data_IF_701257768270
#
_entry.id   IF_701257768270
#
_cell.length_a   1.000
_cell.length_b   1.000
_cell.length_c   1.000
_cell.angle_alpha   90.00
_cell.angle_beta   90.00
_cell.angle_gamma   90.00
#
_symmetry.space_group_name_H-M   'P 1'
#
loop_
_entity.id
_entity.type
_entity.pdbx_description
1 polymer ?
#
# COMPACT_ATOMS: atom_id res chain seq x y z
N UNK A 1 8.63 6.06 4.32
CA UNK A 1 8.37 5.87 5.60
C UNK A 1 7.47 5.06 5.80
N UNK A 2 6.82 4.23 6.78
CA UNK A 2 5.88 3.65 7.82
C UNK A 2 4.74 5.01 7.73
N UNK A 3 3.45 4.17 7.69
CA UNK A 3 2.28 4.98 7.84
C UNK A 3 1.25 4.21 9.07
N UNK A 4 1.10 4.98 10.30
CA UNK A 4 -0.06 4.45 11.18
C UNK A 4 -1.65 5.08 10.95
N UNK A 5 -2.73 4.08 11.64
CA UNK A 5 -3.83 4.56 10.99
C UNK A 5 -5.00 3.21 11.14
N UNK A 6 -6.47 3.58 11.01
CA UNK A 6 -7.31 2.47 11.39
C UNK A 6 -7.00 1.62 10.94
N UNK A 7 -5.76 1.08 9.72
CA UNK A 7 -6.10 0.07 8.81
C UNK A 7 -4.64 -0.88 9.47
N UNK A 8 -3.87 -0.36 10.98
CA UNK A 8 -2.76 -0.26 11.57
C UNK A 8 -1.51 -0.06 10.73
N UNK A 9 -0.37 -0.34 11.23
CA UNK A 9 0.98 -0.13 10.73
C UNK A 9 1.22 -0.86 9.29
N UNK A 10 1.51 0.06 7.97
CA UNK A 10 1.38 -0.20 6.90
C UNK A 10 2.59 0.49 6.32
N UNK A 11 2.94 0.32 4.87
CA UNK A 11 3.93 1.00 4.04
C UNK A 11 3.49 0.48 2.57
N UNK A 12 3.70 1.23 1.21
CA UNK A 12 3.79 1.49 0.19
C UNK A 12 5.11 0.51 -0.01
N UNK A 13 4.62 -0.32 -0.96
CA UNK A 13 6.18 -0.64 -1.38
C UNK A 13 6.03 -0.47 -3.36
N UNK A 14 7.33 0.24 -3.36
CA UNK A 14 7.47 0.89 -4.67
C UNK A 14 8.65 0.23 -5.34
N UNK A 15 8.11 -0.20 -6.29
CA UNK A 15 9.61 -0.77 -7.45
C UNK A 15 10.46 -0.17 -7.53
N UNK A 16 10.79 1.33 -7.48
CA UNK A 16 12.01 2.27 -7.42
C UNK A 16 11.66 3.12 -5.95
N UNK A 17 12.87 2.70 -5.04
CA UNK A 17 13.09 2.86 -3.73
C UNK A 17 12.51 4.75 -3.86
N UNK A 18 11.53 5.24 -2.60
CA UNK A 18 11.44 6.66 -2.31
C UNK A 18 10.45 7.67 -4.44
N UNK A 19 10.05 6.91 -4.69
CA UNK A 19 9.27 7.40 -6.08
C UNK A 19 8.13 6.70 -6.18
N UNK A 20 7.00 8.26 -5.45
CA UNK A 20 6.03 7.86 -5.66
C UNK A 20 4.90 7.08 -6.29
N UNK A 21 5.35 7.54 -7.83
CA UNK A 21 4.65 7.43 -9.00
C UNK A 21 5.00 5.16 -9.44
N UNK A 22 6.06 4.64 -8.49
CA UNK A 22 6.52 3.82 -8.72
C UNK A 22 5.55 2.62 -8.35
N UNK A 23 4.51 3.23 -7.05
CA UNK A 23 3.85 2.83 -5.99
C UNK A 23 3.08 1.46 -6.33
N UNK A 24 3.93 0.04 -5.88
CA UNK A 24 3.20 -1.53 -6.88
C UNK A 24 2.25 -1.51 -5.90
N UNK A 25 2.37 -1.90 -4.22
CA UNK A 25 1.18 -2.37 -3.78
C UNK A 25 1.25 -1.55 -2.46
N UNK A 26 0.26 -1.69 -1.61
CA UNK A 26 -0.02 -1.84 0.28
C UNK A 26 0.35 -2.49 0.73
N UNK A 27 1.80 -2.71 1.60
CA UNK A 27 2.06 -3.84 2.66
C UNK A 27 1.07 -3.72 4.07
N UNK A 28 0.65 -4.29 4.74
CA UNK A 28 0.04 -3.82 6.14
C UNK A 28 1.14 -4.43 6.82
N UNK A 29 1.53 -4.47 7.56
CA UNK A 29 2.64 -4.63 8.70
C UNK A 29 2.44 -5.57 9.71
N UNK A 30 1.10 -4.60 10.36
CA UNK A 30 0.85 -5.44 11.56
C UNK A 30 -0.72 -4.58 12.23
N UNK A 31 -2.04 -5.21 12.66
CA UNK A 31 -2.86 -4.58 12.75
C UNK A 31 -3.22 -4.90 14.65
N UNK A 32 -1.92 -5.71 14.99
CA UNK A 32 -1.89 -5.80 16.76
C UNK A 32 -1.09 -4.81 16.98
N UNK A 33 -1.82 -3.69 17.72
CA UNK A 33 -1.41 -2.10 18.28
C UNK A 33 -0.95 -2.47 19.35
N UNK A 34 -0.43 -3.33 20.27
CA UNK A 34 0.60 -3.30 21.27
C UNK A 34 1.90 -3.88 20.83
N UNK A 35 2.23 -4.78 19.60
CA UNK A 35 3.06 -5.03 18.91
C UNK A 35 3.41 -3.85 17.82
N UNK A 36 2.50 -2.98 17.61
CA UNK A 36 2.81 -2.09 16.76
C UNK A 36 3.77 -0.69 17.71
N UNK A 37 3.34 -0.85 18.88
CA UNK A 37 3.74 0.22 19.76
C UNK A 37 5.10 -0.12 20.08
N UNK A 38 5.46 -1.12 20.50
CA UNK A 38 6.63 -2.07 21.31
C UNK A 38 7.53 -1.59 20.27
N UNK A 39 7.17 -1.92 18.94
CA UNK A 39 7.96 -1.76 17.60
C UNK A 39 8.41 -0.10 17.36
N UNK A 40 7.01 0.81 17.62
CA UNK A 40 7.61 2.36 17.67
C UNK A 40 8.75 2.69 18.99
N UNK A 41 8.52 2.07 19.63
CA UNK A 41 9.12 2.49 21.15
C UNK A 41 8.47 3.73 22.24
N UNK A 42 7.04 3.04 21.76
CA UNK A 42 5.92 3.49 23.05
C UNK A 42 5.79 2.51 24.01
N UNK A 43 5.34 3.16 25.05
CA UNK A 43 4.78 2.61 26.27
C UNK A 43 3.15 2.34 26.26
N UNK A 44 2.95 0.98 25.22
CA UNK A 44 1.42 0.31 25.57
C UNK A 44 0.64 0.26 26.59
N UNK A 45 1.02 0.02 27.48
CA UNK A 45 0.47 0.19 29.11
C UNK A 45 0.04 1.34 29.54
N UNK A 46 0.97 2.45 29.11
CA UNK A 46 0.78 3.84 29.70
C UNK A 46 -0.34 4.78 28.55
N UNK A 47 -0.49 3.58 27.42
CA UNK A 47 -1.33 4.40 26.02
C UNK A 47 -2.75 3.47 26.62
N UNK A 48 -3.13 2.29 26.96
CA UNK A 48 -3.88 1.60 27.72
C UNK A 48 -4.84 2.33 28.61
N UNK A 49 -3.52 2.61 29.92
CA UNK A 49 -4.11 3.30 31.58
C UNK A 49 -5.14 4.70 30.55
N UNK A 50 -4.51 5.52 29.37
CA UNK A 50 -4.85 6.76 28.98
C UNK A 50 -3.97 8.11 29.69
N UNK A 51 -4.29 8.97 29.79
CA UNK A 51 -3.46 10.06 30.07
C UNK A 51 -4.48 11.28 30.42
N UNK A 52 -4.18 11.72 31.59
CA UNK A 52 -4.68 12.50 32.28
C UNK A 52 -5.35 14.19 31.71
N UNK A 53 -3.86 14.59 31.17
CA UNK A 53 -4.20 15.87 30.53
C UNK A 53 -3.25 15.67 29.17
N UNK A 54 -3.24 17.02 28.31
CA UNK A 54 -2.83 16.75 26.87
C UNK A 54 -1.19 16.92 27.34
N UNK A 55 -0.47 17.56 28.27
CA UNK A 55 0.97 17.43 28.49
C UNK A 55 1.20 15.97 28.56
N UNK A 56 0.59 15.38 29.85
CA UNK A 56 1.25 13.82 29.75
C UNK A 56 0.97 13.60 28.23
N UNK A 57 0.08 13.41 27.88
CA UNK A 57 -0.44 12.26 26.15
C UNK A 57 0.97 13.55 25.12
N UNK A 58 1.51 14.62 25.19
CA UNK A 58 2.69 15.16 24.39
C UNK A 58 3.47 14.50 24.94
N UNK A 59 3.98 13.96 26.45
CA UNK A 59 5.19 13.43 26.68
C UNK A 59 5.20 12.50 25.81
N UNK A 60 4.79 11.62 26.33
CA UNK A 60 4.05 10.34 25.00
C UNK A 60 4.68 10.04 23.84
N UNK A 61 4.09 10.80 23.30
CA UNK A 61 4.13 11.14 21.72
C UNK A 61 5.62 10.97 21.77
N UNK A 62 6.09 11.71 22.12
CA UNK A 62 7.75 13.10 21.53
C UNK A 62 8.62 11.29 22.40
N UNK A 63 8.57 10.94 23.56
CA UNK A 63 9.44 9.66 23.84
C UNK A 63 9.46 8.33 23.00
N UNK A 64 8.47 9.02 21.74
CA UNK A 64 8.51 7.70 20.82
C UNK A 64 9.75 7.59 19.83
N UNK A 65 10.28 5.66 19.44
CA UNK A 65 11.47 5.76 18.65
C UNK A 65 12.45 6.60 17.75
N UNK A 66 11.24 6.80 16.96
CA UNK A 66 11.40 7.28 15.60
C UNK A 66 10.50 9.09 16.01
N UNK A 67 10.40 9.45 16.97
CA UNK A 67 9.80 10.71 16.79
C UNK A 67 11.17 11.76 16.48
N UNK A 68 10.82 12.91 15.61
CA UNK A 68 11.60 13.77 15.24
C UNK A 68 11.14 15.27 14.83
N UNK A 69 11.37 16.07 15.51
CA UNK A 69 10.72 17.32 15.82
C UNK A 69 10.62 18.09 14.51
N UNK A 70 11.53 18.26 13.82
CA UNK A 70 11.75 18.53 12.41
C UNK A 70 9.90 18.39 11.63
N UNK A 71 9.52 17.19 11.46
CA UNK A 71 8.64 17.03 10.85
C UNK A 71 7.27 17.95 11.19
N UNK A 72 7.38 18.67 12.40
CA UNK A 72 6.22 19.55 13.26
C UNK A 72 6.19 21.10 12.89
N UNK A 73 7.51 21.09 12.63
CA UNK A 73 7.58 22.74 11.57
C UNK A 73 6.73 23.17 10.86
N UNK A 74 6.57 24.49 11.08
CA UNK A 74 5.85 25.29 9.81
C UNK A 74 6.28 25.54 8.52
N UNK A 75 7.36 25.29 8.15
CA UNK A 75 8.15 25.78 7.02
C UNK A 75 8.27 24.71 6.37
N UNK A 76 8.30 22.95 6.60
CA UNK A 76 8.32 21.83 6.24
C UNK A 76 6.86 21.02 5.73
N UNK A 77 5.81 22.09 6.25
CA UNK A 77 4.57 21.67 5.97
C UNK A 77 4.14 22.02 4.68
N UNK A 78 3.40 21.42 3.30
CA UNK A 78 2.66 21.76 1.95
C UNK A 78 1.69 22.62 2.36
N UNK A 79 0.99 23.18 1.87
CA UNK A 79 0.11 24.36 1.75
C UNK A 79 -0.95 23.35 2.63
N UNK A 80 -1.18 22.62 1.97
CA UNK A 80 -2.61 21.71 2.28
C UNK A 80 -2.46 21.06 3.02
N UNK A 81 -1.36 20.41 3.82
CA UNK A 81 -0.91 20.40 5.33
C UNK A 81 -1.01 21.38 6.48
N UNK A 82 -0.69 22.84 6.15
CA UNK A 82 -0.87 23.80 6.73
C UNK A 82 -2.35 24.07 7.05
N UNK A 83 -3.18 24.51 5.65
CA UNK A 83 -4.73 24.82 5.92
C UNK A 83 -5.08 23.17 6.94
N UNK A 84 -5.00 22.49 6.97
CA UNK A 84 -5.44 21.27 7.76
C UNK A 84 -5.03 21.39 9.26
N UNK A 85 -3.91 21.37 9.54
CA UNK A 85 -3.69 21.39 11.01
C UNK A 85 -3.72 22.64 11.48
N UNK A 86 -4.12 23.99 10.77
CA UNK A 86 -4.30 25.27 11.61
C UNK A 86 -6.12 24.89 12.03
N UNK A 87 -6.37 24.17 11.84
CA UNK A 87 -8.02 23.65 11.97
C UNK A 87 -8.09 22.06 12.96
N UNK A 88 -7.04 21.92 13.47
CA UNK A 88 -6.69 20.48 14.32
C UNK A 88 -6.17 21.51 16.04
N UNK A 89 -7.43 21.13 16.65
CA UNK A 89 -6.85 22.02 18.26
C UNK A 89 -5.85 21.13 18.78
N UNK A 90 -5.69 19.93 18.49
CA UNK A 90 -4.90 18.86 19.24
C UNK A 90 -3.19 18.93 18.95
N UNK A 91 -3.24 19.20 17.37
CA UNK A 91 -2.25 19.22 16.88
C UNK A 91 -1.68 21.12 17.13
N UNK A 92 -2.57 21.87 17.22
CA UNK A 92 -2.10 23.24 17.33
C UNK A 92 -1.29 23.27 18.97
N UNK A 93 -1.86 22.55 19.96
CA UNK A 93 -1.92 22.73 21.55
C UNK A 93 -0.12 21.99 21.54
N UNK A 94 -0.12 20.50 20.46
CA UNK A 94 1.55 20.22 20.62
C UNK A 94 2.22 20.62 20.12
N UNK A 95 2.16 21.66 18.75
CA UNK A 95 3.21 22.34 18.28
C UNK A 95 3.82 23.29 19.37
N UNK A 96 2.68 24.06 20.05
CA UNK A 96 3.08 25.00 21.08
C UNK A 96 3.72 24.20 22.22
N UNK A 97 3.62 23.38 22.84
CA UNK A 97 3.77 22.04 23.60
C UNK A 97 5.66 22.38 23.06
N UNK A 98 5.96 21.58 22.18
CA UNK A 98 6.98 21.46 21.64
C UNK A 98 7.91 22.48 21.49
N UNK A 99 7.47 23.82 21.40
CA UNK A 99 8.25 25.02 21.36
C UNK A 99 8.28 25.85 22.87
N UNK A 100 7.32 25.39 23.53
CA UNK A 100 7.61 26.06 25.35
C UNK A 100 8.78 24.94 25.72
N UNK A 101 8.89 23.35 25.37
CA UNK A 101 9.45 22.59 25.97
C UNK A 101 11.27 22.62 24.87
N UNK A 102 11.30 23.89 24.19
CA UNK A 102 12.32 23.86 23.33
C UNK A 102 13.08 22.53 22.84
N UNK A 103 12.27 21.73 22.47
CA UNK A 103 12.75 20.37 21.88
C UNK A 103 13.65 20.68 20.72
N UNK A 104 14.63 20.52 19.93
CA UNK A 104 15.51 20.77 19.70
C UNK A 104 15.19 20.42 17.84
N UNK A 105 15.25 20.86 16.75
CA UNK A 105 14.84 20.47 15.74
C UNK A 105 15.51 19.76 15.51
N UNK A 106 15.57 18.24 14.72
CA UNK A 106 16.93 17.74 14.20
C UNK A 106 17.02 18.70 12.27
N UNK A 107 18.03 18.55 12.64
CA UNK A 107 18.37 18.87 11.05
C UNK A 107 18.46 17.73 10.23
N UNK A 108 17.50 17.84 8.96
CA UNK A 108 17.57 16.93 8.06
C UNK A 108 19.15 17.09 7.06
N UNK A 109 19.98 16.00 7.48
CA UNK A 109 20.59 15.25 6.92
C UNK A 109 20.49 14.61 5.27
N UNK A 110 21.14 14.86 4.07
CA UNK A 110 20.99 14.41 3.48
C UNK A 110 20.81 12.57 3.41
N UNK A 111 20.94 12.50 4.71
CA UNK A 111 20.93 10.50 4.99
C UNK A 111 19.34 10.37 5.64
N UNK A 112 17.98 11.38 5.50
CA UNK A 112 16.71 11.18 5.69
C UNK A 112 16.38 10.06 4.85
N UNK A 113 16.65 9.60 3.90
CA UNK A 113 16.20 8.51 2.68
C UNK A 113 17.26 7.27 3.50
N UNK A 114 18.30 7.09 4.05
CA UNK A 114 19.02 6.16 4.47
C UNK A 114 18.15 5.44 6.10
N UNK A 115 17.61 6.93 6.29
CA UNK A 115 17.42 6.03 7.86
C UNK A 115 15.89 5.83 7.52
N UNK A 116 14.98 6.23 6.54
CA UNK A 116 13.74 6.04 6.35
C UNK A 116 13.30 4.11 5.75
N UNK A 117 14.66 3.96 4.74
CA UNK A 117 14.99 2.80 3.96
C UNK A 117 15.46 1.94 5.73
N UNK A 118 16.31 2.34 6.58
CA UNK A 118 16.31 1.05 7.32
C UNK A 118 15.27 0.71 8.55
N UNK A 119 14.67 1.76 8.48
CA UNK A 119 12.92 1.68 9.56
C UNK A 119 12.78 0.80 8.92
N UNK A 120 12.55 1.26 7.30
CA UNK A 120 11.23 0.04 6.92
C UNK A 120 11.99 -1.33 6.77
N UNK A 121 13.15 -2.09 6.78
CA UNK A 121 13.91 -2.71 6.75
C UNK A 121 13.77 -3.23 8.00
N UNK A 122 14.06 -3.05 9.07
CA UNK A 122 13.69 -3.38 10.58
C UNK A 122 12.39 -3.55 10.74
N UNK A 123 10.95 -3.19 10.15
CA UNK A 123 9.80 -3.23 10.73
C UNK A 123 9.51 -4.60 9.40
N UNK A 124 10.01 -4.43 8.42
CA UNK A 124 10.37 -5.77 7.45
C UNK A 124 10.55 -6.99 8.41
N UNK A 125 11.92 -6.96 9.13
CA UNK A 125 11.93 -7.74 9.64
C UNK A 125 11.39 -8.92 11.20
N UNK A 126 11.22 -7.19 11.93
CA UNK A 126 10.26 -7.47 13.24
C UNK A 126 8.92 -7.66 12.73
N UNK A 127 8.23 -7.50 11.85
CA UNK A 127 6.79 -8.34 11.44
C UNK A 127 7.13 -9.19 10.73
N UNK A 128 7.94 -10.34 10.38
CA UNK A 128 7.98 -11.20 9.57
C UNK A 128 7.25 -11.04 7.67
N UNK A 129 7.61 -9.95 7.34
CA UNK A 129 6.96 -9.29 6.18
C UNK A 129 7.64 -9.27 4.47
N UNK A 130 8.74 -10.02 4.97
CA UNK A 130 10.14 -10.17 4.25
C UNK A 130 9.63 -10.63 2.58
N UNK A 131 8.75 -11.93 2.72
CA UNK A 131 8.06 -12.54 1.57
C UNK A 131 7.47 -11.56 0.73
N UNK A 132 5.89 -10.81 1.11
CA UNK A 132 5.12 -9.92 1.10
C UNK A 132 5.73 -8.64 0.47
N UNK A 133 6.86 -8.14 1.36
CA UNK A 133 7.05 -7.03 0.49
C UNK A 133 7.96 -7.21 -1.19
N UNK A 134 8.92 -8.46 -1.19
CA UNK A 134 9.58 -9.45 -1.79
C UNK A 134 7.65 -9.60 -3.30
N UNK A 135 7.26 -9.91 -2.59
CA UNK A 135 5.83 -10.77 -3.80
C UNK A 135 5.12 -9.26 -4.44
N UNK A 136 5.27 -7.83 -3.72
CA UNK A 136 4.76 -6.81 -3.58
C UNK A 136 5.49 -6.23 -4.55
N UNK A 137 7.29 -5.92 -4.96
CA UNK A 137 7.80 -5.74 -6.01
C UNK A 137 7.69 -6.48 -7.18
N UNK A 138 7.59 -7.35 -7.11
CA UNK A 138 7.14 -7.77 -9.00
C UNK A 138 5.39 -7.57 -8.94
N UNK A 139 4.26 -7.51 -7.80
CA UNK A 139 2.84 -7.73 -8.20
C UNK A 139 2.66 -6.37 -9.67
N UNK A 140 3.47 -5.28 -9.34
CA UNK A 140 3.58 -3.94 -10.81
C UNK A 140 3.61 -4.68 -12.11
N UNK A 141 4.97 -5.47 -11.90
CA UNK A 141 5.40 -6.11 -13.51
C UNK A 141 4.69 -7.00 -14.00
N UNK A 142 4.77 -7.88 -13.10
CA UNK A 142 3.17 -9.26 -13.06
C UNK A 142 2.06 -8.77 -13.68
N UNK A 143 1.39 -7.31 -12.90
CA UNK A 143 -0.16 -7.02 -13.17
C UNK A 143 0.41 -6.12 -15.18
N UNK A 144 1.30 -5.63 -15.20
CA UNK A 144 1.33 -4.97 -16.06
C UNK A 144 1.91 -6.10 -17.53
N UNK A 145 2.46 -7.09 -17.28
CA UNK A 145 2.60 -8.53 -18.30
C UNK A 145 1.19 -9.30 -18.43
N UNK A 146 0.14 -9.07 -17.01
CA UNK A 146 -1.02 -9.96 -17.30
C UNK A 146 -2.05 -8.59 -18.35
N UNK A 147 -1.95 -7.17 -17.99
CA UNK A 147 -2.53 -6.65 -18.81
C UNK A 147 -2.43 -6.38 -20.49
N UNK A 148 -1.01 -6.87 -20.59
CA UNK A 148 -0.47 -6.80 -22.02
C UNK A 148 -1.01 -7.73 -22.88
N UNK A 149 -1.21 -9.15 -21.85
CA UNK A 149 -1.57 -10.46 -22.71
C UNK A 149 -2.83 -10.28 -22.44
N UNK A 150 -3.71 -10.26 -21.66
CA UNK A 150 -5.22 -10.57 -21.32
C UNK A 150 -5.93 -9.23 -20.49
N UNK A 151 -7.03 -8.55 -21.04
CA UNK A 151 -7.25 -7.08 -20.95
C UNK A 151 -9.00 -7.13 -21.54
N UNK A 152 -9.84 -6.80 -20.60
CA UNK A 152 -11.40 -6.65 -21.00
C UNK A 152 -11.67 -6.04 -22.69
N UNK A 153 -10.61 -5.31 -22.97
CA UNK A 153 -10.84 -4.60 -24.41
C UNK A 153 -9.88 -5.73 -25.47
N UNK A 154 -8.72 -6.01 -25.05
CA UNK A 154 -8.31 -7.84 -25.37
C UNK A 154 -9.09 -8.87 -26.33
N UNK A 155 -10.05 -8.79 -25.14
CA UNK A 155 -10.75 -9.75 -24.94
C UNK A 155 -12.02 -9.40 -26.11
N UNK A 156 -12.78 -8.18 -25.83
CA UNK A 156 -13.65 -7.33 -26.70
C UNK A 156 -13.30 -7.62 -27.98
N UNK A 157 -12.16 -6.91 -28.59
CA UNK A 157 -11.53 -6.71 -30.02
C UNK A 157 -11.85 -8.45 -30.76
N UNK A 158 -11.60 -9.49 -30.05
CA UNK A 158 -11.79 -10.23 -30.28
C UNK A 158 -13.82 -11.10 -30.37
N UNK A 159 -13.71 -10.99 -29.25
CA UNK A 159 -15.30 -11.69 -29.10
C UNK A 159 -16.33 -11.13 -30.08
N UNK A 160 -16.18 -9.79 -30.59
CA UNK A 160 -17.49 -9.22 -30.87
C UNK A 160 -18.48 -8.72 -30.17
N UNK A 161 -18.78 -8.86 -29.11
CA UNK A 161 -19.67 -9.44 -28.13
C UNK A 161 -20.96 -8.19 -27.62
N UNK A 162 -21.93 -8.24 -27.44
CA UNK A 162 -22.62 -7.19 -27.18
C UNK A 162 -22.08 -6.80 -26.00
N UNK A 163 -22.38 -5.49 -25.83
CA UNK A 163 -21.62 -5.08 -24.31
C UNK A 163 -22.62 -5.67 -22.93
N UNK A 164 -23.65 -6.16 -22.72
CA UNK A 164 -24.13 -6.78 -21.69
C UNK A 164 -23.91 -8.25 -21.32
N UNK A 165 -23.04 -8.66 -21.91
CA UNK A 165 -22.31 -10.30 -21.70
C UNK A 165 -20.82 -10.02 -21.63
N UNK A 166 -20.45 -9.31 -22.04
CA UNK A 166 -18.73 -9.54 -21.56
C UNK A 166 -18.23 -10.26 -20.36
N UNK A 167 -19.23 -9.74 -19.61
CA UNK A 167 -18.38 -10.10 -18.14
C UNK A 167 -18.67 -11.24 -17.71
N UNK A 168 -19.43 -12.05 -18.93
CA UNK A 168 -20.34 -13.45 -18.20
C UNK A 168 -19.27 -14.20 -19.21
N UNK A 169 -18.84 -13.70 -19.96
CA UNK A 169 -18.04 -14.36 -21.04
C UNK A 169 -16.38 -14.41 -20.67
N UNK A 170 -16.02 -13.44 -20.24
CA UNK A 170 -14.70 -13.41 -19.41
C UNK A 170 -14.90 -14.22 -18.26
N UNK A 171 -15.88 -14.20 -16.99
CA UNK A 171 -16.00 -15.36 -16.08
C UNK A 171 -15.85 -16.76 -16.52
N UNK A 172 -16.23 -16.91 -17.81
CA UNK A 172 -16.29 -18.49 -18.38
C UNK A 172 -15.32 -18.63 -19.20
N UNK A 173 -14.81 -17.79 -19.26
CA UNK A 173 -13.03 -18.45 -19.94
C UNK A 173 -11.89 -18.40 -18.83
N UNK A 174 -12.22 -17.57 -17.96
CA UNK A 174 -11.20 -17.66 -17.09
C UNK A 174 -11.22 -18.86 -16.32
N UNK A 175 -12.87 -19.19 -15.84
CA UNK A 175 -12.55 -20.59 -15.55
C UNK A 175 -12.14 -21.55 -16.30
N UNK A 176 -11.98 -21.25 -17.08
CA UNK A 176 -11.04 -22.58 -17.91
C UNK A 176 -9.69 -23.08 -17.92
N UNK A 177 -9.01 -21.90 -17.28
CA UNK A 177 -7.70 -22.05 -17.03
C UNK A 177 -7.06 -21.93 -15.46
N UNK A 178 -8.89 -21.95 -14.62
CA UNK A 178 -7.94 -21.59 -12.82
C UNK A 178 -9.26 -21.89 -12.13
N UNK A 179 -9.65 -22.29 -11.15
CA UNK A 179 -10.50 -22.34 -9.94
C UNK A 179 -10.93 -21.11 -9.36
N UNK A 180 -9.02 -20.31 -8.75
CA UNK A 180 -9.27 -19.27 -8.42
C UNK A 180 -9.05 -17.83 -9.25
N UNK A 181 -9.02 -16.89 -9.23
CA UNK A 181 -8.50 -15.87 -9.60
C UNK A 181 -6.94 -15.80 -9.92
N UNK A 182 -5.81 -16.27 -8.74
CA UNK A 182 -5.32 -16.76 -8.87
C UNK A 182 -4.31 -17.70 -9.76
N UNK A 183 -4.77 -19.16 -10.01
CA UNK A 183 -4.40 -19.66 -11.03
C UNK A 183 -4.83 -19.50 -12.86
N UNK A 184 -5.92 -18.49 -13.01
CA UNK A 184 -5.67 -17.63 -14.32
C UNK A 184 -4.78 -16.75 -14.20
N UNK A 185 -4.62 -15.71 -13.53
CA UNK A 185 -3.12 -14.67 -13.24
C UNK A 185 -2.79 -15.60 -13.80
N UNK A 186 -1.29 -16.64 -13.02
CA UNK A 186 -0.39 -17.60 -13.09
C UNK A 186 -0.33 -17.72 -14.49
N UNK A 187 -1.46 -18.24 -14.98
CA UNK A 187 -1.82 -18.80 -16.44
C UNK A 187 -1.64 -18.18 -17.45
N UNK A 188 -1.96 -16.47 -17.55
CA UNK A 188 -1.75 -15.83 -18.11
C UNK A 188 -0.54 -14.97 -18.34
N UNK A 189 0.48 -15.03 -17.49
CA UNK A 189 1.75 -15.20 -16.97
C UNK A 189 2.72 -15.80 -17.56
N UNK A 190 2.12 -17.54 -17.92
CA UNK A 190 3.18 -18.52 -18.11
C UNK A 190 2.78 -18.70 -19.85
N UNK A 191 1.68 -18.35 -20.01
CA UNK A 191 1.17 -18.39 -21.54
C UNK A 191 1.51 -17.14 -22.58
N UNK A 192 1.79 -17.06 -23.55
CA UNK A 192 2.65 -16.46 -24.65
C UNK A 192 0.74 -16.09 -25.24
N UNK A 193 1.56 -14.43 -25.58
CA UNK A 193 0.33 -13.76 -26.09
C UNK A 193 -0.94 -14.56 -27.41
N UNK A 194 -0.05 -15.27 -28.38
CA UNK A 194 -0.82 -15.34 -29.36
C UNK A 194 -1.45 -17.14 -29.24
N UNK A 195 -0.98 -18.11 -27.72
CA UNK A 195 -1.89 -18.98 -27.41
C UNK A 195 -2.76 -18.25 -26.94
N UNK A 196 -2.79 -17.35 -26.17
CA UNK A 196 -4.14 -16.84 -24.94
C UNK A 196 -4.96 -16.34 -26.52
N UNK A 197 -4.59 -15.87 -27.32
CA UNK A 197 -5.58 -15.01 -28.25
C UNK A 197 -6.21 -16.12 -29.09
N UNK A 198 -5.46 -17.44 -29.44
CA UNK A 198 -6.26 -18.75 -30.02
C UNK A 198 -7.18 -19.36 -29.15
N UNK A 199 -6.91 -19.14 -27.64
CA UNK A 199 -7.98 -19.59 -27.07
C UNK A 199 -9.08 -19.13 -26.37
N UNK A 200 -9.11 -17.35 -26.62
CA UNK A 200 -10.22 -17.00 -27.14
C UNK A 200 -10.71 -17.56 -28.07
N UNK A 201 -10.49 -17.13 -29.05
CA UNK A 201 -10.79 -16.91 -30.43
C UNK A 201 -11.43 -18.87 -30.75
N UNK A 202 -10.85 -19.71 -30.43
CA UNK A 202 -11.98 -20.93 -29.69
C UNK A 202 -12.94 -21.06 -28.92
N UNK A 203 -13.22 -20.18 -27.68
CA UNK A 203 -14.48 -19.88 -26.63
C UNK A 203 -14.78 -18.98 -28.06
N UNK A 204 -14.45 -17.86 -28.65
CA UNK A 204 -15.95 -17.34 -29.39
C UNK A 204 -16.91 -17.99 -30.38
N UNK A 205 -15.67 -19.33 -30.66
CA UNK A 205 -16.61 -20.36 -31.94
C UNK A 205 -17.33 -21.05 -31.27
N UNK A 206 -17.22 -21.67 -29.71
CA UNK A 206 -17.75 -22.36 -28.91
C UNK A 206 -18.98 -21.54 -28.35
N UNK A 207 -19.06 -20.38 -28.37
CA UNK A 207 -20.26 -19.14 -28.48
C UNK A 207 -21.39 -19.06 -29.32
N UNK A 208 -20.77 -19.07 -30.54
CA UNK A 208 -21.51 -19.11 -31.66
C UNK A 208 -22.52 -20.00 -31.90
N UNK A 209 -21.66 -21.71 -31.84
CA UNK A 209 -22.42 -22.92 -32.01
C UNK A 209 -23.68 -23.35 -30.64
N UNK A 210 -23.16 -22.44 -29.65
CA UNK A 210 -24.86 -22.55 -28.13
C UNK A 210 -25.52 -21.73 -28.68
N UNK A 211 -25.42 -20.88 -29.92
CA UNK A 211 -26.51 -20.02 -30.28
C UNK A 211 -27.36 -20.40 -31.18
N UNK A 212 -27.01 -21.13 -31.92
CA UNK A 212 -27.36 -21.65 -33.14
C UNK A 212 -28.40 -23.07 -32.88
N UNK A 213 -28.17 -23.46 -31.90
CA UNK A 213 -29.68 -24.30 -31.13
C UNK A 213 -30.01 -24.14 -30.10
#
# INVERSE_FOLDING_TARGET
GLKYGIQGLWMNVHTKEFDPTTTSTKLILSTNVQQIFEFLGYDYEQYVKGFENDKEFFQWIINGKYFRRFYFDEDQLNHAHRKRTTKRPIYIKFVAFLNEQQIPTDEISDDNNEFISNIRQQALIYFDKQQEYNRGLNARVEKRQFREKYSGKFFTDIIDDRKNMIRIHMENFERRFGKTDDEFFQWVLDTDPETIKLEIEKFKNELKQNQTC
#
